data_IF_079230188149
#
_entry.id   IF_079230188149
#
_cell.length_a   1.000
_cell.length_b   1.000
_cell.length_c   1.000
_cell.angle_alpha   90.00
_cell.angle_beta   90.00
_cell.angle_gamma   90.00
#
_symmetry.space_group_name_H-M   'P 1'
#
loop_
_entity.id
_entity.type
_entity.pdbx_description
1 polymer ?
#
# COMPACT_ATOMS: atom_id res chain seq x y z
N UNK A 1 -10.60 -18.75 -6.13
CA UNK A 1 -9.77 -17.67 -5.33
C UNK A 1 -9.71 -16.66 -5.56
N UNK A 2 -10.28 -15.42 -5.19
CA UNK A 2 -9.78 -14.07 -5.36
C UNK A 2 -8.38 -13.76 -5.61
N UNK A 3 -7.99 -13.58 -6.28
CA UNK A 3 -6.20 -13.09 -6.13
C UNK A 3 -6.07 -11.76 -5.78
N UNK A 4 -5.60 -11.92 -4.53
CA UNK A 4 -5.01 -10.97 -3.88
C UNK A 4 -5.31 -9.66 -4.14
N UNK A 5 -6.70 -8.85 -3.64
CA UNK A 5 -6.65 -7.52 -3.21
C UNK A 5 -5.84 -6.72 -3.61
N UNK A 6 -4.99 -6.94 -2.16
CA UNK A 6 -3.44 -5.80 -2.29
C UNK A 6 -2.44 -5.52 -3.12
N UNK A 7 -2.19 -6.50 -3.87
CA UNK A 7 -1.13 -6.71 -5.09
C UNK A 7 -2.06 -5.86 -6.55
N UNK A 8 -3.16 -6.27 -6.38
CA UNK A 8 -3.89 -5.33 -7.86
C UNK A 8 -4.25 -4.12 -7.24
N UNK A 9 -4.34 -3.44 -5.95
CA UNK A 9 -4.33 -2.24 -5.63
C UNK A 9 -2.50 -1.79 -6.17
N UNK A 10 -1.91 -2.07 -5.44
CA UNK A 10 -0.63 -1.62 -5.63
C UNK A 10 -0.15 -1.66 -7.31
N UNK A 11 -0.40 -2.75 -8.11
CA UNK A 11 -0.57 -2.50 -9.40
C UNK A 11 -1.35 -1.48 -10.06
N UNK A 12 -2.19 -1.45 -9.46
CA UNK A 12 -3.31 -0.14 -9.89
C UNK A 12 -2.31 0.88 -9.51
N UNK A 13 -2.17 1.22 -8.67
CA UNK A 13 -1.34 2.61 -7.96
C UNK A 13 0.09 2.82 -9.24
N UNK A 14 0.99 1.47 -9.35
CA UNK A 14 2.21 1.70 -9.94
C UNK A 14 1.93 1.93 -11.66
N UNK A 15 0.34 1.55 -12.08
CA UNK A 15 0.43 1.82 -13.26
C UNK A 15 0.00 3.35 -13.50
N UNK A 16 -0.96 3.98 -12.63
CA UNK A 16 -1.39 5.37 -12.91
C UNK A 16 -0.37 6.34 -12.27
N UNK A 17 0.76 5.92 -11.41
CA UNK A 17 2.01 6.87 -11.49
C UNK A 17 3.10 7.17 -12.47
N UNK A 18 3.12 5.61 -12.99
CA UNK A 18 4.15 5.56 -14.43
C UNK A 18 4.05 7.00 -15.09
N UNK A 19 5.71 7.19 -15.46
CA UNK A 19 5.98 8.38 -16.17
C UNK A 19 5.36 10.16 -15.57
N UNK A 20 5.54 9.61 -13.74
CA UNK A 20 5.08 10.80 -12.83
C UNK A 20 5.03 10.43 -11.21
N UNK A 21 6.21 9.84 -10.91
CA UNK A 21 6.47 8.91 -9.83
C UNK A 21 6.56 9.93 -9.07
N UNK A 22 7.31 11.47 -9.20
CA UNK A 22 7.60 12.49 -8.54
C UNK A 22 6.13 13.08 -7.93
N UNK A 23 5.17 12.91 -8.63
CA UNK A 23 3.55 13.13 -8.42
C UNK A 23 3.06 12.47 -6.85
N UNK A 24 3.79 11.62 -6.29
CA UNK A 24 3.38 10.97 -5.42
C UNK A 24 4.01 12.32 -3.93
N UNK A 25 5.33 12.74 -3.87
CA UNK A 25 5.72 14.30 -3.23
C UNK A 25 4.76 14.93 -3.30
N UNK A 26 3.85 15.08 -4.52
CA UNK A 26 3.52 16.78 -4.08
C UNK A 26 1.81 15.98 -3.18
N UNK A 27 1.44 14.88 -3.30
CA UNK A 27 0.70 14.14 -2.71
C UNK A 27 0.43 14.41 -0.93
N UNK A 28 2.35 14.23 -0.33
CA UNK A 28 2.66 14.17 0.76
C UNK A 28 3.54 16.10 1.12
N UNK A 29 3.14 17.05 0.52
CA UNK A 29 3.82 18.10 0.65
C UNK A 29 2.93 18.52 1.74
N UNK A 30 3.91 18.65 2.63
CA UNK A 30 3.15 19.36 3.86
C UNK A 30 3.12 20.49 3.89
N UNK A 31 3.64 21.44 3.06
CA UNK A 31 3.93 22.80 3.13
C UNK A 31 2.35 23.24 2.25
N UNK A 32 1.73 22.70 1.29
CA UNK A 32 0.51 22.75 0.87
C UNK A 32 -0.38 23.81 1.89
N UNK A 33 -1.08 24.77 1.04
CA UNK A 33 -1.24 25.62 2.17
C UNK A 33 -2.61 25.05 2.80
N UNK A 34 -3.16 24.56 4.02
CA UNK A 34 -4.27 23.74 3.99
C UNK A 34 -5.10 24.70 3.28
N UNK A 35 -6.65 23.43 3.00
CA UNK A 35 -7.62 23.85 2.37
C UNK A 35 -7.55 24.22 1.11
N UNK A 36 -6.41 24.76 0.37
CA UNK A 36 -5.71 25.01 -1.07
C UNK A 36 -6.32 23.98 -1.87
N UNK A 37 -6.83 24.09 -3.16
CA UNK A 37 -7.46 23.30 -3.90
C UNK A 37 -6.01 22.05 -4.59
N UNK A 38 -4.52 22.11 -4.26
CA UNK A 38 -3.90 20.90 -4.12
C UNK A 38 -4.20 20.32 -3.07
N UNK A 39 -4.35 20.75 -1.67
CA UNK A 39 -4.54 20.17 -0.66
C UNK A 39 -5.82 19.54 -0.66
N UNK A 40 -7.13 19.59 -0.98
CA UNK A 40 -7.84 19.18 -1.46
C UNK A 40 -7.80 17.56 -2.23
N UNK A 41 -7.35 18.21 -3.55
CA UNK A 41 -7.09 17.31 -4.28
C UNK A 41 -5.80 16.32 -3.75
N UNK A 42 -5.20 16.25 -2.84
CA UNK A 42 -4.25 15.40 -2.00
C UNK A 42 -5.06 14.66 -1.05
N UNK A 43 -5.77 14.75 -0.68
CA UNK A 43 -6.94 14.54 0.36
C UNK A 43 -7.98 13.81 -0.51
N UNK A 44 -8.41 13.67 -1.69
CA UNK A 44 -9.37 13.34 -2.62
C UNK A 44 -8.54 11.78 -3.04
N UNK A 45 -7.28 11.69 -2.99
CA UNK A 45 -6.22 10.37 -3.55
C UNK A 45 -6.17 9.79 -2.33
N UNK A 46 -5.85 10.44 -0.93
CA UNK A 46 -5.74 9.76 0.18
C UNK A 46 -6.70 8.88 0.58
N UNK A 47 -7.87 9.67 0.29
CA UNK A 47 -9.05 8.77 0.88
C UNK A 47 -9.19 8.16 -0.07
N UNK A 48 -9.11 7.86 -1.30
CA UNK A 48 -9.21 6.84 -2.43
C UNK A 48 -8.56 5.48 -2.30
N UNK A 49 -6.88 5.68 -1.67
CA UNK A 49 -6.01 5.05 -1.65
C UNK A 49 -6.46 4.32 0.20
N UNK A 50 -7.01 4.49 0.94
CA UNK A 50 -7.07 4.66 2.22
C UNK A 50 -8.83 3.83 1.95
N UNK A 51 -9.67 3.87 1.39
CA UNK A 51 -10.72 2.91 0.76
C UNK A 51 -10.14 1.77 0.11
N UNK A 52 -9.02 1.76 -1.06
CA UNK A 52 -8.98 1.04 -1.25
C UNK A 52 -8.26 -0.27 -0.40
N UNK A 53 -7.26 0.35 0.29
CA UNK A 53 -7.03 -0.14 1.55
C UNK A 53 -7.63 -1.23 2.72
N UNK A 54 -8.46 -0.62 3.13
CA UNK A 54 -9.46 -0.77 3.79
C UNK A 54 -10.43 -2.23 3.08
N UNK A 55 -10.77 -2.17 2.03
CA UNK A 55 -11.22 -2.74 1.55
C UNK A 55 -10.71 -4.32 1.18
N UNK A 56 -8.77 -3.76 0.88
CA UNK A 56 -8.17 -4.97 0.78
C UNK A 56 -7.53 -5.73 2.38
N UNK A 57 -7.54 -5.12 3.08
CA UNK A 57 -7.09 -5.38 4.66
C UNK A 57 -8.32 -6.04 5.22
N UNK A 58 -9.79 -5.44 4.89
CA UNK A 58 -11.01 -6.35 5.38
C UNK A 58 -11.11 -7.80 5.11
N UNK A 59 -10.75 -7.62 3.23
CA UNK A 59 -10.05 -8.83 3.61
C UNK A 59 -9.92 -9.89 3.66
N UNK A 60 -8.54 -9.34 3.78
CA UNK A 60 -7.26 -10.22 4.19
C UNK A 60 -7.88 -10.76 5.56
N UNK A 61 -8.20 -9.60 6.84
CA UNK A 61 -8.81 -9.89 8.26
C UNK A 61 -9.87 -11.16 8.15
N UNK A 62 -11.30 -10.59 7.04
CA UNK A 62 -11.83 -12.04 7.18
C UNK A 62 -11.51 -13.10 6.76
N UNK A 63 -10.52 -13.25 5.89
CA UNK A 63 -9.59 -14.71 5.37
C UNK A 63 -8.97 -15.19 6.95
N UNK A 64 -8.69 -14.57 8.14
CA UNK A 64 -7.66 -14.71 8.63
C UNK A 64 -8.42 -14.60 9.98
N UNK A 65 -9.90 -14.74 10.52
CA UNK A 65 -10.47 -15.13 11.36
C UNK A 65 -10.60 -13.61 12.03
N UNK A 66 -10.08 -12.79 11.55
CA UNK A 66 -9.50 -12.01 12.96
C UNK A 66 -10.94 -10.60 12.70
N UNK A 67 -11.33 -10.24 13.85
CA UNK A 67 -12.60 -9.08 13.90
C UNK A 67 -11.94 -7.95 14.62
N UNK A 68 -10.80 -8.34 14.89
CA UNK A 68 -10.77 -7.08 15.99
C UNK A 68 -10.35 -5.77 15.05
N UNK A 69 -11.32 -4.70 15.92
CA UNK A 69 -11.12 -3.71 15.16
C UNK A 69 -9.62 -2.77 15.27
N UNK A 70 -9.16 -3.00 16.29
CA UNK A 70 -7.48 -2.20 16.56
C UNK A 70 -6.66 -2.93 15.36
N UNK A 71 -6.80 -4.35 15.30
CA UNK A 71 -5.92 -4.83 14.31
C UNK A 71 -6.20 -4.31 12.78
N UNK A 72 -7.62 -4.29 12.52
CA UNK A 72 -8.19 -3.64 10.94
C UNK A 72 -7.59 -2.02 11.34
N UNK A 73 -7.23 -1.36 12.17
CA UNK A 73 -7.18 0.32 12.27
C UNK A 73 -5.48 0.26 12.21
N UNK A 74 -4.45 -0.55 12.75
CA UNK A 74 -3.10 -0.75 12.68
C UNK A 74 -2.72 -1.30 11.31
N UNK A 75 -3.35 -2.42 10.80
CA UNK A 75 -3.37 -2.65 9.85
C UNK A 75 -3.41 -2.17 8.44
N UNK A 76 -4.19 -0.81 8.75
CA UNK A 76 -4.89 0.34 7.40
C UNK A 76 -3.33 1.25 7.75
N UNK A 77 -2.84 1.64 8.82
CA UNK A 77 -1.51 2.22 8.89
C UNK A 77 -0.31 1.94 8.30
N UNK A 78 -0.68 0.82 8.83
CA UNK A 78 1.22 -0.08 8.17
C UNK A 78 0.87 -0.26 6.45
N UNK A 79 -0.70 -0.38 5.89
CA UNK A 79 -0.69 -0.33 4.23
C UNK A 79 -0.43 0.66 3.55
N UNK A 80 -0.95 2.17 4.68
CA UNK A 80 -0.43 3.40 4.07
C UNK A 80 1.24 3.16 4.15
N UNK A 81 1.98 3.31 5.26
CA UNK A 81 3.57 3.56 5.76
C UNK A 81 3.88 2.36 3.97
N UNK A 82 3.55 1.52 3.97
CA UNK A 82 3.80 0.23 3.20
C UNK A 82 3.73 0.32 1.45
N UNK A 83 2.73 1.29 1.03
CA UNK A 83 2.43 2.06 -0.24
C UNK A 83 3.48 3.56 -0.53
N UNK A 84 3.78 4.05 0.87
CA UNK A 84 4.65 5.26 0.73
C UNK A 84 6.03 5.11 0.83
N UNK A 85 6.53 3.63 1.20
CA UNK A 85 7.67 3.60 1.02
C UNK A 85 7.97 2.96 0.16
N UNK A 86 7.22 1.86 -0.37
CA UNK A 86 7.10 1.16 -2.10
C UNK A 86 7.29 2.13 -3.43
N UNK A 87 6.90 3.62 -3.43
CA UNK A 87 6.93 4.65 -4.29
C UNK A 87 7.83 5.35 -4.15
N UNK A 88 8.32 5.57 -2.73
CA UNK A 88 9.43 6.30 -2.59
C UNK A 88 11.07 5.75 -3.36
N UNK A 89 10.86 4.08 -2.88
CA UNK A 89 11.75 3.25 -3.26
C UNK A 89 11.99 3.56 -4.85
N UNK A 90 10.80 3.12 -5.55
CA UNK A 90 10.79 3.13 -7.02
C UNK A 90 10.95 4.25 -7.37
N UNK A 91 10.63 5.94 -6.74
CA UNK A 91 11.49 7.09 -7.10
C UNK A 91 13.00 6.91 -7.75
N UNK A 92 13.73 6.67 -6.48
CA UNK A 92 15.16 6.35 -6.59
C UNK A 92 15.29 5.58 -7.48
N UNK A 93 14.97 4.37 -8.06
CA UNK A 93 15.02 3.40 -9.32
C UNK A 93 13.94 3.45 -10.59
N UNK A 94 14.48 4.51 -11.23
CA UNK A 94 13.31 4.96 -12.44
C UNK A 94 13.56 3.85 -13.70
N UNK A 95 14.26 2.93 -13.59
CA UNK A 95 14.50 1.81 -14.59
C UNK A 95 13.59 0.91 -14.44
N UNK A 96 13.29 0.38 -12.75
CA UNK A 96 11.85 -0.04 -12.32
C UNK A 96 10.49 -0.10 -13.50
N UNK A 97 9.84 -1.09 -14.13
CA UNK A 97 8.46 -0.92 -14.98
C UNK A 97 7.43 -1.46 -13.32
N UNK A 98 6.10 -0.60 -13.97
CA UNK A 98 5.25 -0.64 -13.09
C UNK A 98 4.92 -2.39 -12.80
N UNK A 99 5.28 -3.33 -13.69
CA UNK A 99 4.99 -4.86 -13.94
C UNK A 99 5.87 -5.35 -12.99
N UNK A 100 6.84 -4.88 -13.14
CA UNK A 100 8.62 -4.93 -12.12
C UNK A 100 8.28 -4.82 -10.81
N UNK A 101 8.00 -3.44 -10.62
CA UNK A 101 7.51 -3.52 -8.83
C UNK A 101 6.26 -4.43 -8.22
N UNK A 102 5.57 -4.54 -9.34
CA UNK A 102 4.28 -5.56 -8.80
C UNK A 102 4.84 -7.07 -8.54
N UNK A 103 5.73 -7.28 -9.51
CA UNK A 103 6.34 -8.75 -8.89
C UNK A 103 7.13 -8.81 -8.04
N UNK A 104 7.77 -7.72 -7.87
CA UNK A 104 8.47 -7.35 -6.52
C UNK A 104 7.69 -7.38 -5.16
N UNK A 105 6.56 -6.90 -5.47
CA UNK A 105 5.83 -6.74 -3.91
C UNK A 105 5.07 -8.04 -4.08
N UNK A 106 4.85 -9.25 -4.97
CA UNK A 106 4.33 -10.50 -4.93
C UNK A 106 5.43 -11.31 -4.14
N UNK A 107 6.83 -11.33 -4.73
CA UNK A 107 7.94 -11.57 -3.93
C UNK A 107 8.34 -11.13 -2.33
N UNK A 108 8.00 -9.97 -2.01
CA UNK A 108 8.34 -9.36 -0.89
C UNK A 108 6.86 -9.78 -0.09
N UNK A 109 5.84 -10.24 -0.44
CA UNK A 109 4.69 -10.78 -0.06
C UNK A 109 4.88 -12.27 0.61
N UNK A 110 5.33 -12.94 -0.43
CA UNK A 110 6.07 -14.28 -0.20
C UNK A 110 6.45 -14.82 1.37
N UNK A 111 7.72 -13.41 0.97
CA UNK A 111 8.67 -13.81 1.97
C UNK A 111 7.91 -13.33 3.66
N UNK A 112 7.48 -12.34 3.56
CA UNK A 112 6.74 -11.95 4.87
C UNK A 112 5.33 -12.93 5.17
N UNK A 113 4.89 -13.81 4.83
CA UNK A 113 4.16 -14.79 4.92
C UNK A 113 4.85 -16.17 5.40
N UNK A 114 6.21 -16.19 4.62
CA UNK A 114 7.06 -17.07 5.85
C UNK A 114 7.78 -16.90 7.24
N UNK A 115 7.33 -15.39 7.27
CA UNK A 115 8.12 -14.89 8.80
C UNK A 115 6.71 -15.02 9.89
N UNK A 116 5.72 -15.23 9.18
CA UNK A 116 4.26 -15.44 9.99
C UNK A 116 4.22 -16.69 10.47
N UNK A 117 4.79 -17.74 9.11
CA UNK A 117 4.62 -19.23 9.34
C UNK A 117 5.67 -20.02 10.24
N UNK A 118 6.14 -19.45 11.09
CA UNK A 118 7.48 -19.87 11.75
C UNK A 118 6.80 -20.50 13.05
N UNK A 119 6.74 -21.71 13.54
CA UNK A 119 6.48 -22.66 14.36
C UNK A 119 6.73 -22.14 15.86
N UNK A 120 6.61 -22.18 16.44
CA UNK A 120 7.03 -21.54 18.02
C UNK A 120 7.78 -22.22 18.16
N UNK A 121 8.99 -21.84 18.97
CA UNK A 121 10.27 -22.06 19.02
C UNK A 121 10.08 -23.46 20.66
N UNK A 122 10.49 -24.81 20.21
CA UNK A 122 10.45 -25.49 21.34
C UNK A 122 11.09 -25.60 21.99
N UNK A 123 10.66 -25.47 22.99
CA UNK A 123 11.51 -25.53 24.47
C UNK A 123 11.17 -26.51 24.67
#
# INVERSE_FOLDING_TARGET
TTPGTPLRVLRALFVALEGRREAWFVLYDRTLPPGGEAARAAGAYWAAVDALAADGTAALLRASGSTDPLDADVLRHVWTDLVGTLVRWWVKHPEETPEAMTRRCTRLFAVAATLAADPPATD
#
